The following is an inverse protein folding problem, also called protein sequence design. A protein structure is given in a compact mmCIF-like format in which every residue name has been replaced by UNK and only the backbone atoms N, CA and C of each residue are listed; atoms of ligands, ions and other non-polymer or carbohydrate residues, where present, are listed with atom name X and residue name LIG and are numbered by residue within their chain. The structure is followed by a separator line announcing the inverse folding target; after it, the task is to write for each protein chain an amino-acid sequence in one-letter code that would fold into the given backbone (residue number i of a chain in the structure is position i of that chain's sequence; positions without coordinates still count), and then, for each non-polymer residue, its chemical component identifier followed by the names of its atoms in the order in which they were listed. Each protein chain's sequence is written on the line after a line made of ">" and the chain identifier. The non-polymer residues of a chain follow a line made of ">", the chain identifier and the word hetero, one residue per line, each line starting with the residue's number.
data_IF_994669860702
#
_entry.id   IF_994669860702
#
_cell.length_a   1.000
_cell.length_b   1.000
_cell.length_c   1.000
_cell.angle_alpha   90.00
_cell.angle_beta   90.00
_cell.angle_gamma   90.00
#
_symmetry.space_group_name_H-M   'P 1'
#
loop_
_entity.id
_entity.type
_entity.pdbx_description
1 polymer ?
#
# COMPACT_ATOMS: atom_id res chain seq x y z
N UNK A 1 11.44 -8.78 -13.81
CA UNK A 1 12.84 -8.56 -13.61
C UNK A 1 13.75 -8.75 -12.74
N UNK A 2 14.88 -9.24 -12.80
CA UNK A 2 15.54 -10.45 -11.60
C UNK A 2 16.40 -8.59 -11.02
N UNK A 3 16.13 -9.31 -9.70
CA UNK A 3 17.37 -7.98 -8.49
C UNK A 3 18.46 -8.64 -8.73
N UNK A 4 19.36 -9.98 -9.14
CA UNK A 4 20.54 -10.38 -9.16
C UNK A 4 21.03 -10.07 -10.38
N UNK A 5 22.09 -9.31 -10.42
CA UNK A 5 22.65 -9.50 -11.62
C UNK A 5 23.94 -9.93 -11.93
N UNK A 6 24.22 -10.83 -12.86
CA UNK A 6 25.35 -11.49 -12.76
C UNK A 6 26.00 -10.63 -13.47
N UNK A 7 27.67 -10.24 -13.09
CA UNK A 7 28.34 -9.80 -13.63
C UNK A 7 29.71 -10.37 -13.96
N UNK A 8 30.77 -10.43 -14.82
CA UNK A 8 31.88 -11.36 -14.96
C UNK A 8 32.90 -9.99 -14.52
N UNK A 9 33.93 -10.77 -13.37
CA UNK A 9 34.91 -9.62 -12.96
C UNK A 9 35.90 -9.55 -14.10
N UNK A 10 37.01 -9.15 -13.88
CA UNK A 10 38.18 -8.12 -14.54
C UNK A 10 38.90 -9.55 -14.71
N UNK A 11 38.76 -10.36 -14.01
CA UNK A 11 39.66 -11.85 -13.80
C UNK A 11 38.79 -13.14 -14.48
N UNK A 12 37.68 -12.85 -15.15
CA UNK A 12 36.24 -13.89 -15.39
C UNK A 12 35.72 -14.69 -14.75
N UNK A 13 36.07 -14.36 -13.07
CA UNK A 13 35.20 -14.93 -12.30
C UNK A 13 33.86 -14.33 -12.71
N UNK A 14 32.59 -15.49 -11.68
CA UNK A 14 31.11 -14.65 -12.11
C UNK A 14 30.80 -13.69 -10.94
N UNK A 15 30.46 -12.81 -10.45
CA UNK A 15 30.50 -11.78 -9.66
C UNK A 15 28.79 -11.53 -10.05
N UNK A 16 28.17 -12.06 -8.45
CA UNK A 16 27.12 -11.09 -8.52
C UNK A 16 26.63 -10.18 -7.75
N UNK A 17 25.77 -8.97 -8.33
CA UNK A 17 25.55 -7.63 -7.80
C UNK A 17 24.08 -8.32 -7.34
N UNK A 18 23.47 -7.03 -6.21
CA UNK A 18 22.21 -6.97 -5.89
C UNK A 18 21.80 -5.44 -6.16
N UNK A 19 20.60 -5.69 -7.21
CA UNK A 19 20.70 -4.44 -7.67
C UNK A 19 19.07 -3.53 -6.79
N UNK A 20 19.81 -2.85 -5.62
CA UNK A 20 18.89 -2.14 -4.29
C UNK A 20 18.06 -1.46 -4.92
N UNK A 21 18.02 -0.43 -5.84
CA UNK A 21 17.20 0.34 -6.41
C UNK A 21 16.06 -0.51 -6.78
N UNK A 22 16.16 -1.16 -7.65
CA UNK A 22 15.18 -2.52 -8.14
C UNK A 22 14.91 -3.30 -6.78
N UNK A 23 15.65 -3.57 -5.69
CA UNK A 23 15.15 -4.56 -4.99
C UNK A 23 13.95 -4.02 -3.68
N UNK A 24 14.18 -2.64 -3.51
CA UNK A 24 13.38 -1.39 -2.88
C UNK A 24 11.78 -1.26 -3.86
N UNK A 25 11.94 -1.38 -4.76
CA UNK A 25 10.79 -0.72 -5.75
C UNK A 25 9.90 -2.18 -6.09
N UNK A 26 10.73 -3.31 -5.61
CA UNK A 26 9.88 -4.60 -5.85
C UNK A 26 9.18 -4.46 -4.69
N UNK A 27 10.13 -4.59 -3.52
CA UNK A 27 9.22 -4.65 -1.87
C UNK A 27 8.45 -3.16 -2.05
N UNK A 28 8.64 -2.50 -2.51
CA UNK A 28 7.28 -1.24 -2.14
C UNK A 28 6.03 -1.69 -3.34
N UNK A 29 6.21 -2.40 -4.35
CA UNK A 29 5.02 -3.19 -4.88
C UNK A 29 4.48 -3.86 -4.18
N UNK A 30 5.06 -4.82 -3.57
CA UNK A 30 4.73 -6.17 -2.67
C UNK A 30 3.93 -5.65 -1.87
N UNK A 31 4.23 -4.37 -0.51
CA UNK A 31 3.73 -3.77 0.01
C UNK A 31 2.29 -3.04 -0.34
N UNK A 32 2.44 -2.66 -1.23
CA UNK A 32 0.96 -1.77 -2.36
C UNK A 32 -0.30 -2.87 -2.34
N UNK A 33 0.48 -4.21 -3.03
CA UNK A 33 -0.43 -5.34 -3.54
C UNK A 33 -1.30 -5.75 -2.46
N UNK A 34 -0.33 -6.26 -1.40
CA UNK A 34 -0.78 -6.57 0.29
C UNK A 34 -1.80 -6.03 0.59
N UNK A 35 -1.57 -4.14 1.13
CA UNK A 35 -2.50 -3.00 1.26
C UNK A 35 -3.35 -3.05 0.48
N UNK A 36 -3.81 -3.67 -1.02
CA UNK A 36 -4.79 -3.09 -1.89
C UNK A 36 -5.87 -4.48 -1.41
N UNK A 37 -4.94 -5.79 -1.65
CA UNK A 37 -5.51 -6.99 -1.20
C UNK A 37 -6.27 -7.09 0.03
N UNK A 38 -5.85 -6.68 1.39
CA UNK A 38 -6.85 -6.33 2.65
C UNK A 38 -7.60 -5.61 2.74
N UNK A 39 -7.70 -4.61 1.69
CA UNK A 39 -8.65 -3.06 1.84
C UNK A 39 -9.88 -3.57 1.00
N UNK A 40 -9.43 -4.18 -0.10
CA UNK A 40 -10.32 -3.93 -1.56
C UNK A 40 -10.90 -6.05 -2.44
N UNK A 41 -10.02 -6.57 -0.96
CA UNK A 41 -10.12 -8.06 -1.53
C UNK A 41 -9.04 -8.48 -2.75
N UNK A 42 -9.03 -10.11 -2.61
CA UNK A 42 -8.32 -10.61 -4.29
C UNK A 42 -8.33 -9.96 -5.49
N UNK A 43 -9.85 -9.50 -6.09
CA UNK A 43 -10.46 -9.28 -7.18
C UNK A 43 -10.00 -7.55 -7.22
N UNK A 44 -9.82 -6.37 -6.95
CA UNK A 44 -9.37 -5.48 -6.99
C UNK A 44 -7.52 -5.72 -6.64
N UNK A 45 -6.87 -6.33 -6.29
CA UNK A 45 -5.32 -6.58 -6.28
C UNK A 45 -5.43 -7.08 -7.47
N UNK A 46 -6.13 -8.01 -8.20
CA UNK A 46 -6.19 -8.57 -9.47
C UNK A 46 -6.20 -7.25 -10.57
N UNK A 47 -7.09 -6.89 -10.52
CA UNK A 47 -7.25 -5.32 -11.42
C UNK A 47 -6.24 -4.55 -11.37
N UNK A 48 -5.49 -4.26 -10.43
CA UNK A 48 -4.37 -3.33 -10.08
C UNK A 48 -3.00 -3.95 -10.66
N UNK A 49 -2.74 -5.44 -10.10
CA UNK A 49 -1.90 -6.29 -10.90
C UNK A 49 -1.78 -5.78 -12.75
N UNK A 50 -3.21 -6.15 -12.70
CA UNK A 50 -3.43 -5.92 -15.04
C UNK A 50 -2.75 -4.77 -15.01
N UNK A 51 -3.47 -3.25 -14.65
CA UNK A 51 -2.68 -2.13 -15.08
C UNK A 51 -1.60 -2.23 -14.65
N UNK A 52 -0.73 -2.63 -13.56
CA UNK A 52 0.47 -2.07 -13.41
C UNK A 52 1.79 -2.92 -14.53
N UNK A 53 1.01 -4.40 -15.39
CA UNK A 53 1.94 -5.10 -15.80
C UNK A 53 1.59 -4.41 -17.37
N UNK A 54 0.46 -4.12 -18.07
CA UNK A 54 0.52 -3.52 -19.36
C UNK A 54 0.33 -1.87 -19.09
N UNK A 55 0.99 -1.26 -18.12
CA UNK A 55 1.08 0.18 -17.86
C UNK A 55 0.23 0.98 -18.33
N UNK A 56 -0.38 1.04 -19.27
CA UNK A 56 -1.43 1.94 -20.05
C UNK A 56 -2.40 0.53 -20.45
N UNK A 57 -3.97 0.68 -19.86
CA UNK A 57 -4.78 -0.23 -20.25
C UNK A 57 -6.43 0.72 -20.46
N UNK A 58 -6.98 0.18 -21.31
CA UNK A 58 -8.48 1.00 -21.80
C UNK A 58 -9.12 -0.16 -20.42
N UNK A 59 -10.53 0.53 -20.02
CA UNK A 59 -11.62 -0.50 -19.07
C UNK A 59 -11.94 -1.53 -19.45
N UNK A 60 -12.11 -1.95 -20.80
CA UNK A 60 -12.42 -3.00 -21.42
C UNK A 60 -11.60 -4.35 -21.61
N UNK A 61 -10.22 -3.81 -21.71
CA UNK A 61 -8.92 -4.51 -21.80
C UNK A 61 -8.80 -5.10 -20.16
N UNK A 62 -9.04 -4.32 -19.17
CA UNK A 62 -8.88 -4.62 -17.97
C UNK A 62 -10.07 -5.42 -17.45
N UNK A 63 -11.10 -6.13 -17.54
CA UNK A 63 -12.09 -6.70 -17.82
C UNK A 63 -11.80 -8.08 -18.53
N UNK A 64 -11.02 -8.03 -19.65
CA UNK A 64 -10.53 -9.11 -20.43
C UNK A 64 -9.78 -9.73 -19.63
N UNK A 65 -8.65 -9.72 -19.56
CA UNK A 65 -7.40 -9.65 -18.77
C UNK A 65 -7.31 -9.52 -17.23
N UNK A 66 -8.70 -9.53 -16.52
CA UNK A 66 -8.70 -9.45 -15.08
C UNK A 66 -9.49 -10.80 -15.13
N UNK A 67 -10.10 -11.32 -15.97
CA UNK A 67 -11.14 -12.33 -16.08
C UNK A 67 -12.14 -11.75 -14.66
N UNK A 68 -12.73 -11.42 -14.61
CA UNK A 68 -13.58 -10.82 -13.70
C UNK A 68 -15.13 -9.77 -14.82
N UNK A 69 -16.04 -10.18 -14.15
CA UNK A 69 -17.05 -9.85 -14.44
C UNK A 69 -17.24 -8.47 -15.05
N UNK A 70 -18.18 -7.74 -15.78
CA UNK A 70 -17.98 -6.32 -16.37
C UNK A 70 -18.47 -5.46 -15.24
N UNK A 71 -19.39 -5.91 -14.92
CA UNK A 71 -20.23 -4.95 -13.44
C UNK A 71 -19.16 -4.87 -12.36
N UNK A 72 -18.26 -6.26 -11.78
CA UNK A 72 -17.72 -5.75 -11.11
C UNK A 72 -16.27 -5.26 -11.24
N UNK A 73 -15.46 -5.54 -12.77
CA UNK A 73 -14.92 -5.01 -12.71
C UNK A 73 -14.51 -3.66 -13.04
N UNK A 74 -15.80 -2.70 -13.71
CA UNK A 74 -16.09 -1.27 -13.19
C UNK A 74 -16.28 -0.44 -11.84
N UNK A 75 -16.62 -1.46 -11.08
CA UNK A 75 -16.94 -1.01 -9.68
C UNK A 75 -15.26 -1.20 -8.81
N UNK A 76 -14.81 -2.29 -9.14
CA UNK A 76 -13.39 -1.73 -8.42
C UNK A 76 -12.20 -1.47 -9.17
N UNK A 77 -12.78 -0.97 -10.30
CA UNK A 77 -11.43 -0.14 -11.12
C UNK A 77 -11.88 1.35 -10.62
N UNK A 78 -12.80 1.83 -10.46
CA UNK A 78 -13.06 3.32 -9.67
C UNK A 78 -12.99 3.38 -8.24
N UNK A 79 -13.43 2.36 -7.89
CA UNK A 79 -12.88 2.17 -6.61
C UNK A 79 -11.70 2.61 -5.93
N UNK A 80 -10.92 1.92 -7.09
CA UNK A 80 -8.99 2.35 -7.08
C UNK A 80 -8.80 3.68 -7.14
N UNK A 81 -9.43 4.44 -8.29
CA UNK A 81 -9.49 5.31 -8.60
C UNK A 81 -10.03 6.57 -7.84
N UNK A 82 -10.65 6.21 -6.88
CA UNK A 82 -11.70 7.02 -5.57
C UNK A 82 -10.23 7.27 -5.08
N UNK A 83 -9.66 6.24 -4.72
CA UNK A 83 -8.28 5.49 -3.55
C UNK A 83 -7.06 6.41 -4.03
N UNK A 84 -7.06 7.16 -5.20
CA UNK A 84 -5.90 7.22 -6.09
C UNK A 84 -4.83 6.34 -5.99
N UNK A 85 -5.10 4.92 -6.22
CA UNK A 85 -4.39 3.81 -6.86
C UNK A 85 -4.12 3.03 -8.16
N UNK A 86 -5.20 4.31 -8.62
CA UNK A 86 -4.88 3.85 -10.29
C UNK A 86 -5.16 5.44 -10.94
N UNK A 87 -4.64 5.76 -11.87
CA UNK A 87 -5.14 6.89 -12.33
C UNK A 87 -5.68 6.57 -13.63
N UNK A 88 -5.78 8.32 -14.23
CA UNK A 88 -6.16 8.00 -15.74
C UNK A 88 -6.35 9.30 -16.67
N UNK A 89 -5.62 8.89 -18.06
CA UNK A 89 -4.73 9.66 -18.83
C UNK A 89 -6.16 9.71 -20.09
N UNK A 90 -6.32 11.00 -20.46
CA UNK A 90 -7.17 11.44 -21.49
C UNK A 90 -6.25 11.29 -22.78
N UNK A 91 -6.47 10.74 -24.23
CA UNK A 91 -5.75 11.01 -25.38
C UNK A 91 -7.11 10.93 -26.27
N UNK A 92 -6.73 11.98 -26.82
CA UNK A 92 -7.54 12.52 -28.14
C UNK A 92 -6.87 11.91 -29.16
N UNK A 93 -7.60 11.06 -30.54
CA UNK A 93 -6.92 10.71 -31.56
C UNK A 93 -7.14 11.38 -32.38
N UNK A 94 -5.43 11.78 -32.67
CA UNK A 94 -5.34 12.99 -33.60
C UNK A 94 -5.83 12.00 -35.28
N UNK A 95 -6.51 12.32 -35.82
CA UNK A 95 -6.37 11.44 -37.47
C UNK A 95 -8.23 11.89 -37.90
N UNK A 96 -9.21 12.18 -37.33
CA UNK A 96 -9.98 12.50 -37.78
C UNK A 96 -10.94 13.89 -38.63
N UNK A 97 -11.23 14.06 -39.21
CA UNK A 97 -12.12 15.12 -39.36
C UNK A 97 -13.32 15.57 -38.96
N UNK A 98 -13.66 15.19 -36.93
CA UNK A 98 -14.76 15.05 -36.76
C UNK A 98 -14.32 14.91 -35.13
N UNK A 99 -15.21 15.14 -34.06
CA UNK A 99 -15.06 15.39 -32.71
C UNK A 99 -14.62 14.23 -32.45
N UNK A 100 -13.49 13.56 -32.34
CA UNK A 100 -13.27 12.81 -31.41
C UNK A 100 -13.23 12.22 -29.80
N UNK A 101 -14.37 11.40 -29.76
CA UNK A 101 -14.07 10.92 -28.49
C UNK A 101 -13.11 10.78 -27.83
N UNK A 102 -12.62 11.14 -26.47
CA UNK A 102 -11.59 10.93 -25.88
C UNK A 102 -11.17 9.57 -25.10
N UNK A 103 -9.77 8.83 -25.64
CA UNK A 103 -9.68 7.52 -24.99
C UNK A 103 -9.18 7.47 -23.78
N UNK A 104 -9.55 6.54 -23.04
CA UNK A 104 -9.29 6.66 -20.87
C UNK A 104 -8.51 5.67 -20.66
N UNK A 105 -7.28 5.78 -20.57
CA UNK A 105 -6.17 5.25 -20.23
C UNK A 105 -5.74 4.74 -18.71
N UNK A 106 -6.08 3.69 -18.11
CA UNK A 106 -5.91 4.02 -16.48
C UNK A 106 -4.28 3.41 -16.53
N UNK A 107 -3.71 4.20 -15.61
CA UNK A 107 -2.15 3.20 -15.01
C UNK A 107 -2.02 3.72 -13.92
N UNK A 108 -0.95 3.23 -13.17
CA UNK A 108 -0.39 3.33 -11.50
C UNK A 108 0.76 4.11 -12.24
N UNK A 109 1.26 4.83 -10.92
CA UNK A 109 2.36 5.63 -10.32
C UNK A 109 2.89 5.06 -9.03
N UNK A 110 3.73 4.40 -9.03
CA UNK A 110 5.03 4.06 -7.46
C UNK A 110 5.01 4.83 -6.53
N UNK A 111 5.75 5.75 -6.90
CA UNK A 111 5.96 7.34 -6.59
C UNK A 111 4.86 7.93 -5.40
N UNK A 112 3.89 7.88 -6.02
CA UNK A 112 2.31 8.54 -5.62
C UNK A 112 1.93 8.04 -4.51
N UNK A 113 1.19 6.48 -5.52
CA UNK A 113 0.75 5.59 -4.45
C UNK A 113 1.62 5.73 -2.79
N UNK A 114 3.25 5.20 -3.12
CA UNK A 114 4.05 5.10 -1.97
C UNK A 114 4.00 6.29 -0.93
N UNK A 115 4.34 7.90 -1.53
CA UNK A 115 3.83 8.94 -0.51
C UNK A 115 2.59 9.17 -0.06
N UNK A 116 1.17 8.97 -0.83
CA UNK A 116 0.13 8.90 0.20
C UNK A 116 0.04 8.11 1.12
N UNK A 117 0.71 6.47 0.63
CA UNK A 117 0.78 5.49 1.86
C UNK A 117 1.59 6.22 3.42
N UNK A 118 2.36 6.76 3.12
CA UNK A 118 3.17 7.79 3.99
C UNK A 118 2.28 8.03 4.35
N UNK A 119 1.96 9.29 3.84
CA UNK A 119 1.10 10.47 4.76
C UNK A 119 0.25 9.97 5.76
N UNK A 120 -0.77 8.63 4.95
CA UNK A 120 -1.53 7.94 6.20
C UNK A 120 -0.96 7.54 7.05
N UNK A 121 0.43 6.72 6.92
CA UNK A 121 0.89 5.48 7.83
C UNK A 121 1.10 7.06 9.03
N UNK A 122 1.78 8.15 8.67
CA UNK A 122 2.03 9.19 9.77
C UNK A 122 0.76 9.60 10.26
N UNK A 123 0.04 9.80 9.59
CA UNK A 123 -1.96 9.99 10.13
C UNK A 123 -2.42 9.10 11.11
N UNK A 124 -2.39 7.97 10.81
CA UNK A 124 -2.29 6.88 11.55
C UNK A 124 -2.02 6.98 12.97
N UNK A 125 -0.74 6.85 12.71
CA UNK A 125 0.47 7.15 14.24
C UNK A 125 0.15 7.97 15.01
N UNK A 126 -0.23 9.07 14.40
CA UNK A 126 -0.60 10.18 14.76
C UNK A 126 -2.14 9.95 16.19
N UNK A 127 -3.25 9.84 15.27
CA UNK A 127 -4.32 9.17 15.77
C UNK A 127 -4.19 8.25 16.68
N UNK A 128 -3.49 7.39 16.50
CA UNK A 128 -3.80 5.80 17.30
C UNK A 128 -2.71 6.59 19.05
N UNK A 129 -1.91 7.95 18.61
CA UNK A 129 -0.86 8.33 19.88
C UNK A 129 -2.18 8.93 20.50
N UNK A 130 -2.90 10.34 19.90
CA UNK A 130 -3.74 10.98 20.68
C UNK A 130 -4.65 10.02 21.50
N UNK A 131 -5.36 9.14 20.52
CA UNK A 131 -5.85 8.19 21.03
C UNK A 131 -5.50 7.34 22.33
N UNK A 132 -4.24 6.59 22.44
CA UNK A 132 -3.81 6.28 23.73
C UNK A 132 -3.83 7.41 24.86
N UNK A 133 -3.19 8.47 24.71
CA UNK A 133 -3.66 9.75 25.52
C UNK A 133 -4.78 9.92 26.10
N UNK A 134 -5.31 9.91 25.13
CA UNK A 134 -6.86 9.96 25.57
C UNK A 134 -7.70 8.96 26.58
N UNK A 135 -7.16 8.18 26.34
CA UNK A 135 -8.20 6.52 27.11
C UNK A 135 -6.84 6.58 28.34
N UNK A 136 -6.10 7.02 28.78
CA UNK A 136 -4.90 7.14 29.16
C UNK A 136 -5.81 8.13 30.40
N UNK A 137 -6.36 9.47 30.06
CA UNK A 137 -6.47 10.20 30.62
C UNK A 137 -7.91 10.00 31.72
N UNK A 138 -8.47 9.37 30.62
CA UNK A 138 -9.74 9.50 30.76
C UNK A 138 -9.96 8.07 31.77
N UNK A 139 -8.72 7.02 32.11
CA UNK A 139 -8.29 5.79 32.91
C UNK A 139 -7.66 6.60 33.99
N UNK A 140 -7.24 7.72 33.72
CA UNK A 140 -6.21 7.76 34.99
C UNK A 140 -6.55 7.67 36.73
N UNK A 141 -7.80 7.61 36.76
CA UNK A 141 -8.67 7.64 38.25
C UNK A 141 -7.72 5.89 38.54
N UNK A 142 -8.35 5.11 37.49
CA UNK A 142 -8.06 3.84 37.91
C UNK A 142 -6.55 3.79 37.90
N UNK A 143 -6.05 4.18 37.04
CA UNK A 143 -4.26 3.60 36.83
C UNK A 143 -3.54 4.32 38.47
N UNK A 144 -4.02 4.90 38.76
CA UNK A 144 -3.46 5.63 40.13
C UNK A 144 -3.66 5.14 40.83
N UNK A 145 -5.27 4.64 41.42
CA UNK A 145 -5.64 3.42 42.48
C UNK A 145 -4.64 1.95 41.75
N UNK A 146 -4.49 1.34 40.67
CA UNK A 146 -4.19 0.28 41.29
C UNK A 146 -2.46 0.41 40.82
N UNK A 147 -2.11 1.71 40.92
CA UNK A 147 -0.20 1.87 40.97
C UNK A 147 0.13 1.93 42.76
N UNK A 148 -1.29 2.34 43.30
CA UNK A 148 -1.10 2.68 44.75
C UNK A 148 -1.28 1.08 45.19
N UNK A 149 -2.27 0.12 44.90
CA UNK A 149 -2.10 -1.30 45.14
C UNK A 149 -1.02 -1.56 45.10
N UNK A 150 -0.06 -1.99 43.64
CA UNK A 150 0.89 -2.27 43.33
C UNK A 150 2.24 -1.71 44.35
N UNK A 151 2.33 -0.65 45.02
CA UNK A 151 3.47 -0.26 45.36
C UNK A 151 2.96 -0.72 46.91
N UNK A 152 1.72 -1.02 47.68
CA UNK A 152 1.40 -1.78 49.05
C UNK A 152 2.11 -2.89 48.72
N UNK A 153 2.12 -3.81 47.79
CA UNK A 153 1.98 -5.20 47.51
C UNK A 153 3.81 -5.25 47.90
N UNK A 154 4.59 -4.42 46.87
CA UNK A 154 5.67 -4.60 46.56
C UNK A 154 6.92 -4.28 48.14
N UNK A 155 5.98 -3.30 48.95
CA UNK A 155 6.84 -3.01 49.92
C UNK A 155 6.42 -4.20 51.53
N UNK A 156 5.47 -4.87 51.02
CA UNK A 156 4.70 -5.96 51.64
C UNK A 156 5.69 -7.32 51.55
N UNK A 157 6.26 -7.01 49.99
CA UNK A 157 7.06 -8.31 49.62
C UNK A 157 8.36 -8.26 49.69
N UNK A 158 9.14 -6.84 50.08
CA UNK A 158 10.33 -6.18 50.51
C UNK A 158 10.42 -6.53 52.19
N UNK A 159 9.18 -6.53 53.14
CA UNK A 159 9.86 -6.55 54.31
C UNK A 159 9.36 -8.25 54.79
N UNK A 160 9.29 -9.04 53.48
CA UNK A 160 9.38 -10.98 53.95
C UNK A 160 8.39 -10.92 54.52
N UNK A 161 7.55 -10.22 54.64
CA UNK A 161 5.41 -10.80 54.84
C UNK A 161 5.29 -11.69 53.68
N UNK A 162 5.37 -12.64 53.38
CA UNK A 162 4.36 -13.70 52.85
C UNK A 162 3.08 -13.86 52.62
#
# INVERSE_FOLDING_TARGET
>A
MWIFEKKKDETGNAVYNVNMKKAFAQMTWSIIDNIITQKFGSKAARIFRVVRTKKFIEQDEIQQEAMIPPKEARLFTYKLLEENLLLIKSIKKSGGMGPSKPIYLFYVNQHQIARDLIETCYKTLYNLTVRVIQDKEMSKRLMDKELRLQLVIDNLKERGES
#
